data_IF_490787502338
#
_entry.id   IF_490787502338
#
_cell.length_a   1.000
_cell.length_b   1.000
_cell.length_c   1.000
_cell.angle_alpha   90.00
_cell.angle_beta   90.00
_cell.angle_gamma   90.00
#
_symmetry.space_group_name_H-M   'P 1'
#
loop_
_entity.id
_entity.type
_entity.pdbx_description
1 polymer ?
#
# COMPACT_ATOMS: atom_id res chain seq x y z
N UNK A 1 30.36 30.31 19.35
CA UNK A 1 29.77 29.06 18.34
C UNK A 1 28.33 28.60 18.02
N UNK A 2 27.31 29.24 17.23
CA UNK A 2 26.42 29.14 17.31
C UNK A 2 26.38 27.13 16.05
N UNK A 3 26.49 26.00 17.22
CA UNK A 3 26.23 25.00 15.84
C UNK A 3 24.94 25.04 15.40
N UNK A 4 24.96 25.04 14.30
CA UNK A 4 23.88 25.11 13.66
C UNK A 4 23.29 23.72 13.53
N UNK A 5 22.01 24.23 13.82
CA UNK A 5 20.98 22.48 13.97
C UNK A 5 20.51 21.75 13.10
N UNK A 6 21.22 20.67 12.44
CA UNK A 6 20.93 19.78 11.76
C UNK A 6 19.44 19.59 10.94
N UNK A 7 19.36 20.20 9.81
CA UNK A 7 18.42 19.81 8.91
C UNK A 7 17.53 18.76 9.44
N UNK A 8 16.16 19.11 10.19
CA UNK A 8 15.04 17.72 10.38
C UNK A 8 15.15 16.68 9.42
N UNK A 9 15.50 15.74 9.49
CA UNK A 9 15.76 14.10 8.25
C UNK A 9 14.14 14.18 8.99
N UNK A 10 13.29 14.21 7.29
CA UNK A 10 11.74 14.04 7.40
C UNK A 10 11.68 12.27 7.14
N UNK A 11 11.73 11.30 8.12
CA UNK A 11 11.97 10.38 7.91
C UNK A 11 10.54 9.75 7.28
N UNK A 12 9.75 10.23 6.47
CA UNK A 12 8.86 10.18 5.43
C UNK A 12 9.53 10.36 4.01
N UNK A 13 10.07 10.86 4.05
CA UNK A 13 11.02 10.82 2.78
C UNK A 13 12.17 9.80 2.35
N UNK A 14 12.47 8.89 3.54
CA UNK A 14 13.07 8.33 3.09
C UNK A 14 12.52 6.83 2.43
N UNK A 15 13.38 5.57 2.13
CA UNK A 15 13.39 4.25 1.66
C UNK A 15 12.62 3.45 2.60
N UNK A 16 11.59 2.66 2.05
CA UNK A 16 11.08 1.59 3.40
C UNK A 16 11.93 0.81 4.18
N UNK A 17 13.24 0.66 3.48
CA UNK A 17 14.48 0.03 4.63
C UNK A 17 14.86 0.87 6.07
N UNK A 18 15.03 1.87 5.03
CA UNK A 18 16.09 2.32 5.87
C UNK A 18 15.36 3.77 6.73
N UNK A 19 13.81 3.61 7.24
CA UNK A 19 13.10 3.54 8.02
C UNK A 19 12.99 2.77 8.95
N UNK A 20 12.74 0.77 8.35
CA UNK A 20 13.06 -0.29 9.62
C UNK A 20 14.31 0.14 10.02
N UNK A 21 15.34 0.27 9.64
CA UNK A 21 16.33 0.57 10.53
C UNK A 21 16.22 1.81 11.44
N UNK A 22 15.99 2.78 11.58
CA UNK A 22 15.54 4.20 12.18
C UNK A 22 14.98 3.70 12.98
N UNK A 23 13.28 2.74 13.09
CA UNK A 23 12.64 2.53 13.98
C UNK A 23 13.29 1.71 15.02
N UNK A 24 14.01 0.33 14.24
CA UNK A 24 15.01 -0.39 14.84
C UNK A 24 15.86 0.11 16.17
N UNK A 25 16.86 1.22 15.38
CA UNK A 25 17.50 1.91 16.19
C UNK A 25 17.09 3.18 17.27
N UNK A 26 15.83 3.62 17.01
CA UNK A 26 15.21 4.13 18.04
C UNK A 26 14.58 3.09 19.44
N UNK A 27 14.76 2.22 18.97
CA UNK A 27 14.29 1.28 20.30
C UNK A 27 15.47 0.93 20.84
N UNK A 28 16.31 0.35 20.06
CA UNK A 28 17.61 -0.45 21.14
C UNK A 28 17.93 0.61 21.71
N UNK A 29 18.04 2.36 21.14
CA UNK A 29 18.33 3.34 21.96
C UNK A 29 17.46 3.34 23.27
N UNK A 30 16.39 3.51 23.18
CA UNK A 30 15.53 3.63 24.49
C UNK A 30 15.78 2.37 25.09
N UNK A 31 15.61 1.31 24.96
CA UNK A 31 16.11 0.18 25.62
C UNK A 31 17.48 0.17 26.00
N UNK A 32 18.60 0.94 26.12
CA UNK A 32 19.83 1.47 26.56
C UNK A 32 19.81 2.64 27.47
N UNK A 33 18.96 3.00 27.83
CA UNK A 33 18.25 4.19 28.85
C UNK A 33 18.03 5.19 28.51
N UNK A 34 18.79 5.37 27.01
CA UNK A 34 18.88 6.91 26.21
C UNK A 34 17.36 7.66 26.41
N UNK A 35 17.52 9.25 26.93
CA UNK A 35 16.31 10.01 26.89
C UNK A 35 16.35 10.66 25.26
N UNK A 36 14.67 9.93 25.31
CA UNK A 36 13.77 10.13 23.98
C UNK A 36 14.12 12.27 23.31
N UNK A 37 14.69 12.77 23.60
CA UNK A 37 15.09 13.84 23.49
C UNK A 37 16.74 13.76 22.95
N UNK A 38 17.47 13.20 23.11
CA UNK A 38 18.79 12.53 22.76
C UNK A 38 18.83 11.81 21.75
N UNK A 39 17.88 10.67 21.57
CA UNK A 39 17.56 9.66 20.76
C UNK A 39 16.95 10.92 19.35
N UNK A 40 16.27 11.49 19.39
CA UNK A 40 16.17 12.43 18.25
C UNK A 40 17.06 13.20 18.03
N UNK A 41 17.72 13.46 18.97
CA UNK A 41 19.32 14.39 17.97
C UNK A 41 20.24 13.26 17.59
N UNK A 42 20.63 12.13 18.21
CA UNK A 42 21.16 11.11 17.63
C UNK A 42 20.60 10.86 16.35
N UNK A 43 19.87 10.65 16.25
CA UNK A 43 18.56 10.30 14.82
C UNK A 43 18.15 11.00 13.75
N UNK A 44 18.73 12.36 14.01
CA UNK A 44 18.49 13.67 13.65
C UNK A 44 16.63 13.98 12.84
N UNK A 45 16.57 12.93 14.15
CA UNK A 45 14.47 12.82 13.58
C UNK A 45 13.97 13.85 14.48
N UNK A 46 12.60 14.21 14.69
CA UNK A 46 11.67 14.94 15.50
C UNK A 46 11.26 14.29 16.78
N UNK A 47 11.68 14.79 17.89
CA UNK A 47 11.10 14.78 19.48
C UNK A 47 9.67 13.37 19.03
N UNK A 48 9.00 13.99 18.41
CA UNK A 48 7.15 13.52 18.35
C UNK A 48 7.26 12.31 17.55
N UNK A 49 8.75 11.58 16.52
CA UNK A 49 8.34 10.69 15.58
C UNK A 49 9.06 9.63 16.70
N UNK A 50 9.98 10.38 17.78
CA UNK A 50 10.72 8.92 18.53
C UNK A 50 9.65 8.59 19.56
N UNK A 51 8.55 10.12 20.51
CA UNK A 51 7.82 9.41 21.15
C UNK A 51 6.72 8.93 20.61
N UNK A 52 6.45 8.47 19.21
CA UNK A 52 5.38 7.91 18.45
C UNK A 52 5.94 6.01 18.62
N UNK A 53 7.01 6.07 17.91
CA UNK A 53 7.93 4.46 18.02
C UNK A 53 8.03 4.14 19.69
N UNK A 54 8.40 4.58 20.47
CA UNK A 54 8.23 4.44 21.95
C UNK A 54 7.11 4.23 22.15
N UNK A 55 6.00 5.00 21.86
CA UNK A 55 4.99 4.37 22.49
C UNK A 55 4.34 2.89 21.76
N UNK A 56 4.18 3.12 20.21
CA UNK A 56 4.21 1.52 19.65
C UNK A 56 4.94 0.15 20.43
N UNK A 57 6.24 0.91 20.81
CA UNK A 57 6.75 -0.47 21.59
C UNK A 57 6.51 -0.69 22.77
N UNK A 58 5.96 0.40 23.93
CA UNK A 58 5.70 0.11 25.07
C UNK A 58 4.29 -1.06 24.78
N UNK A 59 3.51 -0.40 24.22
CA UNK A 59 1.79 -1.04 23.66
C UNK A 59 1.39 -2.44 23.01
N UNK A 60 2.66 -2.53 22.11
CA UNK A 60 2.37 -3.36 21.33
C UNK A 60 3.74 -4.39 21.05
N UNK A 61 4.91 -3.60 21.76
CA UNK A 61 6.33 -4.70 21.64
C UNK A 61 7.29 -4.35 20.37
N UNK A 62 8.02 -5.10 20.46
CA UNK A 62 9.79 -4.47 19.30
C UNK A 62 9.02 -5.08 17.84
N UNK A 63 8.53 -6.05 17.58
CA UNK A 63 8.31 -6.06 15.88
C UNK A 63 7.22 -5.26 15.86
N UNK A 64 6.31 -5.02 16.50
CA UNK A 64 5.46 -4.36 16.05
C UNK A 64 6.03 -2.59 15.61
N UNK A 65 6.90 -2.04 16.77
CA UNK A 65 7.16 -0.89 16.43
C UNK A 65 8.27 -0.74 15.14
N UNK A 66 8.85 -1.85 14.92
CA UNK A 66 9.87 -1.75 13.60
C UNK A 66 9.24 -2.01 12.50
N UNK A 67 8.14 -3.31 12.27
CA UNK A 67 7.45 -3.16 10.94
C UNK A 67 6.80 -1.77 10.90
N UNK A 68 6.42 -0.91 11.78
CA UNK A 68 5.30 -0.43 11.59
C UNK A 68 4.19 -0.38 10.64
N UNK A 69 3.07 0.69 9.80
CA UNK A 69 2.07 0.38 9.25
C UNK A 69 2.59 0.49 7.84
N UNK A 70 2.16 -0.51 7.00
CA UNK A 70 2.29 -0.79 5.69
C UNK A 70 2.03 0.72 5.11
N UNK A 71 2.78 1.60 3.96
CA UNK A 71 2.58 2.55 3.73
C UNK A 71 1.66 2.20 2.14
N UNK A 72 0.80 2.68 2.10
CA UNK A 72 -0.15 2.61 1.01
C UNK A 72 -1.82 2.43 1.09
N UNK A 73 -2.83 2.28 0.63
CA UNK A 73 -4.03 1.96 1.05
C UNK A 73 -4.36 0.21 1.13
N UNK A 74 -4.46 0.25 2.59
CA UNK A 74 -4.16 -1.46 3.49
C UNK A 74 -5.04 -2.71 2.07
N UNK A 75 -4.60 -3.68 1.95
CA UNK A 75 -5.22 -4.61 0.63
C UNK A 75 -6.74 -4.84 0.92
N UNK A 76 -6.95 -4.47 2.32
CA UNK A 76 -8.85 -4.40 2.80
C UNK A 76 -8.80 -3.23 2.32
N UNK A 77 -8.90 -2.05 2.30
CA UNK A 77 -9.35 -1.15 1.85
C UNK A 77 -9.07 -0.74 0.22
N UNK A 78 -8.23 -1.28 -0.55
CA UNK A 78 -7.98 -1.40 -1.67
C UNK A 78 -9.17 -2.34 -2.27
N UNK A 79 -9.47 -3.55 -1.73
CA UNK A 79 -10.53 -4.16 -1.98
C UNK A 79 -11.72 -3.69 -1.94
N UNK A 80 -12.14 -3.07 -0.36
CA UNK A 80 -13.35 -2.30 -0.72
C UNK A 80 -13.54 -1.60 -1.80
N UNK A 81 -12.75 -0.44 -2.05
CA UNK A 81 -12.57 0.07 -3.36
C UNK A 81 -12.32 -0.45 -4.61
N UNK A 82 -12.26 -1.83 -5.24
CA UNK A 82 -12.19 -2.12 -6.02
C UNK A 82 -13.98 -2.80 -6.35
N UNK A 83 -14.22 -2.19 -7.73
CA UNK A 83 -15.90 -2.19 -8.04
C UNK A 83 -15.72 -3.91 -8.57
N UNK A 84 -14.78 -4.74 -9.36
CA UNK A 84 -14.56 -6.34 -9.03
C UNK A 84 -13.29 -6.59 -8.18
N UNK A 85 -14.37 -7.81 -7.28
CA UNK A 85 -13.20 -8.29 -6.33
C UNK A 85 -12.23 -9.40 -7.50
N UNK A 86 -11.51 -9.84 -6.50
CA UNK A 86 -10.48 -10.27 -6.89
C UNK A 86 -10.69 -11.88 -8.07
N UNK A 87 -11.32 -12.35 -7.58
CA UNK A 87 -12.22 -13.83 -7.89
C UNK A 87 -12.85 -13.32 -9.48
N UNK A 88 -13.60 -12.22 -9.43
CA UNK A 88 -14.40 -11.73 -10.43
C UNK A 88 -13.64 -11.63 -11.44
N UNK A 89 -12.53 -10.50 -11.34
CA UNK A 89 -11.50 -10.28 -12.53
C UNK A 89 -10.57 -11.13 -12.96
N UNK A 90 -10.51 -12.58 -12.47
CA UNK A 90 -9.60 -13.57 -12.19
C UNK A 90 -11.00 -14.36 -13.64
N UNK A 91 -12.41 -14.65 -13.26
CA UNK A 91 -12.77 -14.90 -13.82
C UNK A 91 -13.18 -14.75 -15.35
N UNK A 92 -13.45 -12.83 -15.29
CA UNK A 92 -13.13 -12.68 -16.74
C UNK A 92 -12.12 -12.62 -17.68
N UNK A 93 -10.89 -12.34 -16.79
CA UNK A 93 -9.60 -12.94 -17.70
C UNK A 93 -9.24 -14.49 -18.19
N UNK A 94 -9.97 -15.39 -17.57
CA UNK A 94 -9.82 -16.54 -18.03
C UNK A 94 -10.91 -16.93 -19.37
N UNK A 95 -12.40 -16.16 -18.94
CA UNK A 95 -12.86 -16.23 -20.11
C UNK A 95 -12.24 -15.42 -21.37
N UNK A 96 -11.48 -13.87 -21.22
CA UNK A 96 -10.56 -13.77 -22.34
C UNK A 96 -9.72 -14.42 -23.02
N UNK A 97 -9.42 -15.09 -22.24
CA UNK A 97 -8.05 -15.83 -22.45
C UNK A 97 -8.80 -17.36 -23.30
N UNK A 98 -9.36 -18.05 -22.94
CA UNK A 98 -10.42 -19.33 -22.95
C UNK A 98 -11.36 -19.37 -23.90
N UNK A 99 -12.14 -18.22 -24.37
CA UNK A 99 -13.33 -18.09 -24.76
C UNK A 99 -13.03 -17.26 -26.28
N UNK A 100 -13.10 -17.36 -27.06
CA UNK A 100 -13.71 -16.22 -28.16
C UNK A 100 -14.69 -15.65 -27.77
N UNK A 101 -14.73 -14.43 -27.91
CA UNK A 101 -16.68 -13.53 -27.95
C UNK A 101 -17.55 -14.36 -28.95
N UNK A 102 -17.10 -14.22 -30.00
CA UNK A 102 -18.30 -15.40 -31.14
C UNK A 102 -18.87 -16.99 -30.53
N UNK A 103 -18.08 -17.70 -29.54
CA UNK A 103 -18.31 -18.38 -28.48
C UNK A 103 -19.45 -17.77 -27.78
N UNK A 104 -19.25 -17.28 -26.51
CA UNK A 104 -19.76 -16.41 -26.10
C UNK A 104 -21.07 -15.51 -26.44
N UNK A 105 -21.83 -15.51 -28.07
CA UNK A 105 -22.66 -14.80 -28.82
C UNK A 105 -22.53 -13.34 -28.82
N UNK A 106 -21.27 -12.80 -28.77
CA UNK A 106 -21.26 -11.28 -28.89
C UNK A 106 -21.02 -11.05 -30.23
N UNK A 107 -21.60 -9.75 -30.31
CA UNK A 107 -21.80 -9.34 -31.97
C UNK A 107 -20.03 -9.00 -32.23
N UNK A 108 -18.93 -8.55 -31.46
CA UNK A 108 -18.06 -8.37 -31.59
C UNK A 108 -16.81 -9.52 -32.06
N UNK A 109 -16.41 -9.27 -33.20
CA UNK A 109 -14.94 -10.61 -33.65
C UNK A 109 -13.41 -10.90 -32.52
N UNK A 110 -13.60 -9.59 -31.73
CA UNK A 110 -12.22 -9.21 -30.53
C UNK A 110 -12.91 -9.17 -29.33
N UNK A 111 -11.83 -9.37 -27.91
CA UNK A 111 -12.18 -8.85 -27.23
C UNK A 111 -11.57 -7.24 -27.00
N UNK A 112 -12.39 -6.41 -26.78
CA UNK A 112 -12.30 -4.69 -26.81
C UNK A 112 -12.61 -4.31 -25.18
N UNK A 113 -11.75 -3.07 -24.91
CA UNK A 113 -12.56 -3.07 -23.66
C UNK A 113 -14.44 -2.54 -23.38
N UNK A 114 -14.63 -2.62 -24.43
CA UNK A 114 -15.69 -2.01 -24.91
C UNK A 114 -16.39 -3.42 -24.41
N UNK A 115 -16.08 -4.63 -25.11
CA UNK A 115 -16.64 -6.16 -25.17
C UNK A 115 -16.50 -6.67 -23.20
N UNK A 116 -15.05 -6.76 -23.31
CA UNK A 116 -15.28 -6.96 -21.72
C UNK A 116 -15.79 -6.48 -20.80
N UNK A 117 -16.35 -5.09 -20.80
CA UNK A 117 -17.58 -4.48 -20.00
C UNK A 117 -18.82 -5.09 -20.29
N UNK A 118 -19.44 -5.53 -21.72
CA UNK A 118 -20.26 -6.20 -21.62
C UNK A 118 -20.78 -7.54 -21.16
N UNK A 119 -19.43 -7.78 -20.90
CA UNK A 119 -19.33 -9.56 -20.51
C UNK A 119 -19.76 -8.83 -18.94
N UNK A 120 -18.84 -8.34 -18.37
CA UNK A 120 -18.66 -8.07 -17.06
C UNK A 120 -20.36 -7.69 -16.18
N UNK A 121 -21.06 -6.78 -17.09
CA UNK A 121 -22.31 -6.04 -17.18
C UNK A 121 -23.67 -7.46 -16.87
N UNK A 122 -23.28 -8.11 -17.93
CA UNK A 122 -23.98 -9.32 -18.42
C UNK A 122 -23.63 -10.63 -16.95
N UNK A 123 -22.67 -11.24 -16.71
CA UNK A 123 -22.10 -12.13 -15.83
C UNK A 123 -22.39 -11.66 -14.46
N UNK A 124 -21.99 -10.15 -14.38
CA UNK A 124 -21.77 -9.83 -12.48
C UNK A 124 -23.06 -8.72 -12.57
N UNK A 125 -23.36 -7.72 -13.35
CA UNK A 125 -24.54 -6.87 -13.02
C UNK A 125 -24.23 -5.81 -12.78
N UNK A 126 -22.82 -5.54 -13.02
CA UNK A 126 -21.86 -4.28 -12.52
C UNK A 126 -21.63 -3.31 -13.23
N UNK A 127 -21.81 -2.16 -13.77
CA UNK A 127 -21.27 -1.45 -14.73
C UNK A 127 -20.08 -0.68 -14.07
N UNK A 128 -19.03 -0.87 -15.13
CA UNK A 128 -17.78 -0.10 -14.72
C UNK A 128 -17.37 0.84 -15.75
N UNK A 129 -16.71 1.96 -15.60
CA UNK A 129 -16.16 3.30 -16.44
C UNK A 129 -15.35 2.10 -17.77
N UNK A 130 -14.42 2.60 -18.59
CA UNK A 130 -14.21 2.14 -19.69
C UNK A 130 -12.54 2.29 -19.48
N UNK A 131 -12.49 3.18 -18.50
CA UNK A 131 -10.89 3.44 -17.64
C UNK A 131 -10.67 2.36 -16.66
N UNK A 132 -12.19 2.16 -15.74
CA UNK A 132 -11.57 1.07 -14.59
C UNK A 132 -11.40 -0.22 -15.80
N UNK A 133 -11.67 -0.78 -16.94
CA UNK A 133 -11.86 -2.09 -17.30
C UNK A 133 -10.19 -1.91 -18.03
N UNK A 134 -10.15 -0.90 -18.75
CA UNK A 134 -8.48 -0.65 -18.76
C UNK A 134 -7.44 -1.00 -17.75
N UNK A 135 -7.97 -0.33 -16.82
CA UNK A 135 -6.80 -0.71 -15.55
C UNK A 135 -6.48 -2.26 -15.03
N UNK A 136 -8.19 -2.71 -15.24
CA UNK A 136 -7.58 -4.28 -14.66
C UNK A 136 -7.06 -5.04 -15.94
N UNK A 137 -7.11 -4.59 -17.29
CA UNK A 137 -6.99 -5.32 -17.83
C UNK A 137 -4.85 -5.46 -18.42
N UNK A 138 -4.29 -3.92 -17.39
CA UNK A 138 -3.10 -3.86 -18.08
C UNK A 138 -2.53 -4.28 -16.56
N UNK A 139 -3.44 -4.60 -15.14
CA UNK A 139 -2.79 -4.61 -13.83
C UNK A 139 -2.89 -6.51 -14.18
#
# INVERSE_FOLDING_TARGET
MKLNQPSTLDGRKTTPEAQLELRRRCVIYFRDGVKRAEIARRLGLSRQWVTKIIQIYQAEGFDSAVAGKKRGTSEKAAEGMRLLSREEAKKVANWIVDKNPAQLKFDFALWTAKAVRQLIYREFGKQLALSTVRNYLRS
#
